data_IF_157665385028
#
_entry.id   IF_157665385028
#
_cell.length_a   1.000
_cell.length_b   1.000
_cell.length_c   1.000
_cell.angle_alpha   90.00
_cell.angle_beta   90.00
_cell.angle_gamma   90.00
#
_symmetry.space_group_name_H-M   'P 1'
#
loop_
_entity.id
_entity.type
_entity.pdbx_description
1 polymer ?
#
# COMPACT_ATOMS: atom_id res chain seq x y z
N UNK A 1 -57.56 1.00 2.02
CA UNK A 1 -57.32 1.15 1.08
C UNK A 1 -56.16 2.64 0.98
N UNK A 2 -54.80 2.36 0.67
CA UNK A 2 -53.41 1.40 0.69
C UNK A 2 -52.18 2.11 0.67
N UNK A 3 -51.74 1.51 1.83
CA UNK A 3 -50.10 0.89 1.47
C UNK A 3 -49.09 1.94 2.62
N UNK A 4 -48.82 1.93 3.37
CA UNK A 4 -47.95 2.65 4.17
C UNK A 4 -46.61 2.03 4.07
N UNK A 5 -45.67 2.14 2.98
CA UNK A 5 -44.28 1.69 2.58
C UNK A 5 -43.58 1.68 3.57
N UNK A 6 -43.35 0.52 4.22
CA UNK A 6 -42.10 0.53 5.39
C UNK A 6 -41.07 0.64 4.80
N UNK A 7 -40.00 1.37 5.10
CA UNK A 7 -38.53 0.88 4.43
C UNK A 7 -37.94 0.50 5.73
N UNK A 8 -37.51 -0.55 5.14
CA UNK A 8 -36.80 -1.55 5.87
C UNK A 8 -35.34 -1.08 5.19
N UNK A 9 -34.86 -0.68 6.25
CA UNK A 9 -33.40 -0.40 6.69
C UNK A 9 -32.66 -1.23 7.16
N UNK A 10 -32.70 -2.24 6.05
CA UNK A 10 -31.92 -3.47 6.41
C UNK A 10 -29.82 -2.54 6.63
N UNK A 11 -29.77 -2.65 8.11
CA UNK A 11 -28.43 -2.54 8.22
C UNK A 11 -27.64 -4.28 8.26
N UNK A 12 -27.28 -4.10 7.13
CA UNK A 12 -26.29 -5.54 6.60
C UNK A 12 -24.45 -5.34 6.89
N UNK A 13 -24.60 -6.08 8.53
CA UNK A 13 -23.32 -6.11 9.20
C UNK A 13 -22.71 -7.37 8.84
N UNK A 14 -22.36 -8.00 7.79
CA UNK A 14 -21.26 -8.91 7.34
C UNK A 14 -19.40 -8.88 7.55
N UNK A 15 -19.83 -9.80 8.91
CA UNK A 15 -18.61 -10.08 9.59
C UNK A 15 -17.75 -11.03 8.65
N UNK A 16 -17.12 -10.95 7.48
CA UNK A 16 -16.71 -11.93 6.58
C UNK A 16 -15.44 -11.71 7.41
N UNK A 17 -14.97 -13.09 8.27
CA UNK A 17 -13.97 -13.90 8.33
C UNK A 17 -13.02 -14.25 7.06
N UNK A 18 -12.14 -13.21 6.43
CA UNK A 18 -11.95 -13.84 4.91
C UNK A 18 -10.52 -14.98 5.33
N UNK A 19 -10.63 -16.21 5.62
CA UNK A 19 -9.37 -17.53 5.43
C UNK A 19 -9.56 -17.56 4.22
N UNK A 20 -8.51 -17.35 3.37
CA UNK A 20 -7.75 -17.60 2.01
C UNK A 20 -7.30 -18.87 2.29
N UNK A 21 -8.17 -20.07 2.25
CA UNK A 21 -7.09 -21.64 1.58
C UNK A 21 -6.36 -21.21 0.81
N UNK A 22 -4.87 -20.69 0.72
CA UNK A 22 -3.95 -21.04 0.35
C UNK A 22 -3.95 -22.31 -0.20
N UNK A 23 -4.33 -23.02 -1.47
CA UNK A 23 -4.41 -24.09 -2.14
C UNK A 23 -4.34 -23.66 -3.78
N UNK A 24 -3.18 -23.49 -4.56
CA UNK A 24 -2.84 -23.77 -5.82
C UNK A 24 -3.51 -22.99 -6.48
N UNK A 25 -4.21 -22.33 -6.07
CA UNK A 25 -4.90 -20.97 -7.04
C UNK A 25 -4.07 -19.95 -7.94
N UNK A 26 -4.53 -20.37 -9.64
CA UNK A 26 -4.03 -19.81 -10.50
C UNK A 26 -4.61 -18.17 -10.28
N UNK A 27 -5.06 -17.67 -9.84
CA UNK A 27 -5.69 -16.32 -9.80
C UNK A 27 -4.34 -15.45 -8.36
N UNK A 28 -4.29 -14.16 -8.68
CA UNK A 28 -3.91 -13.34 -7.70
C UNK A 28 -4.64 -13.04 -6.60
N UNK A 29 -4.53 -12.41 -5.62
CA UNK A 29 -5.42 -12.02 -4.57
C UNK A 29 -6.41 -10.95 -4.87
N UNK A 30 -5.92 -10.08 -5.59
CA UNK A 30 -6.42 -9.02 -6.48
C UNK A 30 -7.38 -9.85 -7.80
N UNK A 31 -7.37 -10.93 -8.18
CA UNK A 31 -8.20 -11.14 -9.23
C UNK A 31 -9.44 -11.70 -8.37
N UNK A 32 -9.07 -12.46 -7.53
CA UNK A 32 -10.41 -12.65 -6.13
C UNK A 32 -11.23 -11.90 -5.45
N UNK A 33 -10.55 -10.70 -4.87
CA UNK A 33 -11.21 -9.53 -4.37
C UNK A 33 -12.26 -9.08 -5.86
N UNK A 34 -11.04 -8.87 -6.45
CA UNK A 34 -12.02 -8.62 -8.03
C UNK A 34 -12.90 -9.16 -8.17
N UNK A 35 -13.23 -10.34 -8.18
CA UNK A 35 -14.51 -11.55 -8.61
C UNK A 35 -15.08 -11.76 -7.75
N UNK A 36 -15.50 -11.44 -6.51
CA UNK A 36 -16.26 -11.36 -5.62
C UNK A 36 -16.79 -9.58 -5.29
N UNK A 37 -16.41 -8.78 -5.97
CA UNK A 37 -16.84 -7.60 -5.96
C UNK A 37 -17.28 -7.14 -7.32
N UNK A 38 -17.66 -8.28 -8.17
CA UNK A 38 -17.95 -8.14 -9.47
C UNK A 38 -19.35 -7.20 -9.83
N UNK A 39 -19.97 -7.39 -8.67
CA UNK A 39 -21.61 -6.71 -8.65
C UNK A 39 -21.45 -5.29 -8.10
N UNK A 40 -20.54 -5.04 -7.55
CA UNK A 40 -20.15 -3.52 -6.76
C UNK A 40 -19.99 -2.66 -8.27
N UNK A 41 -20.59 -1.47 -8.02
CA UNK A 41 -19.81 -0.59 -9.58
C UNK A 41 -18.84 -0.40 -9.06
N UNK A 42 -18.68 0.67 -8.24
CA UNK A 42 -17.42 1.31 -7.55
C UNK A 42 -16.82 1.01 -6.51
N UNK A 43 -15.40 0.23 -6.64
CA UNK A 43 -14.25 0.14 -5.59
C UNK A 43 -12.96 0.63 -6.10
N UNK A 44 -12.08 0.37 -4.31
CA UNK A 44 -10.30 0.38 -4.83
C UNK A 44 -10.04 -0.60 -3.74
N UNK A 45 -9.25 -1.76 -4.31
CA UNK A 45 -8.18 -2.03 -4.16
C UNK A 45 -6.70 -1.87 -3.76
N UNK A 46 -6.18 -1.99 -2.58
CA UNK A 46 -5.28 -0.66 -2.23
C UNK A 46 -3.89 -1.31 -1.40
N UNK A 47 -3.12 -1.62 -1.97
CA UNK A 47 -1.93 -2.28 -0.73
C UNK A 47 -1.89 -2.06 0.26
N UNK A 48 -2.54 -2.23 1.18
CA UNK A 48 -2.17 -1.96 2.74
C UNK A 48 -0.88 -1.84 3.43
N UNK A 49 -0.77 -3.34 3.55
CA UNK A 49 0.56 -4.12 4.16
C UNK A 49 1.24 -4.57 3.41
N UNK A 50 2.23 -5.64 3.63
CA UNK A 50 3.12 -6.52 3.07
C UNK A 50 4.22 -6.81 3.83
N UNK A 51 4.77 -8.18 3.94
CA UNK A 51 5.66 -8.55 4.84
C UNK A 51 6.03 -9.80 3.94
N UNK A 52 7.74 -10.03 4.49
CA UNK A 52 8.08 -11.50 3.85
C UNK A 52 8.43 -12.23 5.08
N UNK A 53 8.17 -13.38 5.73
CA UNK A 53 8.35 -14.30 6.86
C UNK A 53 9.40 -15.17 6.76
N UNK A 54 10.45 -15.52 7.25
CA UNK A 54 11.44 -16.89 7.31
C UNK A 54 12.47 -16.50 6.74
N UNK A 55 13.41 -17.45 7.52
CA UNK A 55 15.05 -16.86 7.46
C UNK A 55 15.48 -17.59 5.90
N UNK A 56 15.48 -19.21 5.86
CA UNK A 56 15.99 -19.78 4.38
C UNK A 56 14.52 -19.99 3.75
N UNK A 57 13.60 -20.41 3.79
CA UNK A 57 12.42 -20.11 3.06
C UNK A 57 11.62 -19.19 3.37
N UNK A 58 11.72 -18.38 1.88
CA UNK A 58 10.88 -16.91 3.08
C UNK A 58 9.13 -16.91 2.29
N UNK A 59 8.43 -16.79 2.94
CA UNK A 59 6.79 -16.51 2.59
C UNK A 59 6.68 -15.04 2.81
N UNK A 60 6.22 -14.90 1.35
CA UNK A 60 5.44 -13.70 1.58
C UNK A 60 4.01 -13.39 1.69
N UNK A 61 3.58 -11.86 2.21
CA UNK A 61 2.23 -12.16 2.56
C UNK A 61 1.72 -10.31 2.19
N UNK A 62 0.94 -10.13 1.70
CA UNK A 62 0.23 -8.80 1.34
C UNK A 62 -1.05 -8.98 2.40
N UNK A 63 -1.35 -7.76 2.49
CA UNK A 63 -2.84 -7.41 3.17
C UNK A 63 -3.53 -5.68 2.04
N UNK A 64 -4.94 -5.86 1.94
CA UNK A 64 -5.61 -5.20 1.50
C UNK A 64 -6.38 -4.35 1.93
N UNK A 65 -6.85 -3.16 1.67
CA UNK A 65 -7.71 -2.71 2.31
C UNK A 65 -8.54 -2.07 0.68
N UNK A 66 -9.82 -2.64 0.90
CA UNK A 66 -10.91 -2.24 0.22
C UNK A 66 -11.64 -0.88 0.50
N UNK A 67 -11.91 -0.58 -0.91
CA UNK A 67 -13.02 0.77 -0.30
C UNK A 67 -13.98 0.78 -1.14
N UNK A 68 -15.33 0.76 -0.44
CA UNK A 68 -16.65 0.12 -1.54
C UNK A 68 -17.61 1.25 -0.57
N UNK A 69 -17.71 2.50 -1.68
CA UNK A 69 -18.64 3.85 -1.30
C UNK A 69 -17.93 4.00 -0.13
N UNK A 70 -18.85 4.50 1.41
CA UNK A 70 -18.40 4.95 2.14
C UNK A 70 -17.47 3.50 3.50
N UNK A 71 -17.54 2.51 2.85
CA UNK A 71 -17.48 1.34 3.41
C UNK A 71 -15.78 0.83 3.57
N UNK A 72 -15.24 1.02 4.55
CA UNK A 72 -13.72 0.44 4.16
C UNK A 72 -13.65 -1.19 4.76
N UNK A 73 -13.02 -2.01 4.45
CA UNK A 73 -12.66 -3.31 4.65
C UNK A 73 -11.54 -4.08 4.71
N UNK A 74 -10.70 -4.91 5.64
CA UNK A 74 -9.22 -5.05 5.54
C UNK A 74 -9.56 -6.67 5.68
N UNK A 75 -8.45 -7.06 4.44
CA UNK A 75 -8.21 -8.13 4.62
C UNK A 75 -7.36 -8.53 5.40
N UNK A 76 -7.22 -10.17 6.20
CA UNK A 76 -6.03 -10.47 6.91
C UNK A 76 -4.82 -10.43 5.86
N UNK A 77 -3.53 -10.64 6.49
CA UNK A 77 -2.50 -11.46 5.67
C UNK A 77 -2.34 -12.43 4.61
N UNK A 78 -2.61 -12.11 3.43
CA UNK A 78 -3.00 -13.22 2.23
C UNK A 78 -1.68 -13.00 2.20
N UNK A 79 -1.04 -14.70 1.76
CA UNK A 79 -0.01 -15.53 1.15
C UNK A 79 -0.09 -15.50 -0.33
N UNK A 80 1.05 -14.40 -0.75
CA UNK A 80 1.68 -14.82 -2.52
C UNK A 80 2.62 -14.89 -2.70
N UNK A 81 2.92 -15.25 -4.41
CA UNK A 81 4.07 -15.93 -4.81
C UNK A 81 5.01 -14.64 -4.83
N UNK A 82 6.51 -14.85 -4.37
CA UNK A 82 7.85 -14.11 -4.71
C UNK A 82 7.39 -12.95 -5.85
N UNK A 83 7.49 -13.95 -6.97
CA UNK A 83 6.96 -13.13 -8.40
C UNK A 83 6.00 -11.90 -7.80
N UNK A 84 5.00 -12.06 -7.88
CA UNK A 84 3.78 -11.19 -7.42
C UNK A 84 3.94 -10.52 -6.72
N UNK A 85 4.54 -10.63 -5.28
CA UNK A 85 5.11 -9.90 -4.18
C UNK A 85 6.44 -8.84 -4.58
N UNK A 86 7.22 -9.20 -5.68
CA UNK A 86 8.36 -8.72 -6.21
C UNK A 86 7.85 -7.16 -7.16
N UNK A 87 6.95 -7.65 -7.91
CA UNK A 87 5.94 -6.49 -8.69
C UNK A 87 4.82 -5.83 -8.12
N UNK A 88 5.00 -5.92 -6.54
CA UNK A 88 4.06 -4.90 -5.93
C UNK A 88 4.53 -4.20 -4.87
N UNK A 89 6.22 -4.67 -4.52
CA UNK A 89 6.91 -3.93 -3.57
C UNK A 89 6.97 -2.49 -3.97
N UNK A 90 6.80 -1.62 -4.26
CA UNK A 90 7.05 -0.55 -4.77
C UNK A 90 5.38 -0.25 -4.33
N UNK A 91 4.16 -0.49 -4.37
CA UNK A 91 3.45 0.14 -4.43
C UNK A 91 2.71 0.29 -3.13
N UNK A 92 3.30 0.06 -1.98
CA UNK A 92 2.57 0.17 -0.58
C UNK A 92 1.93 1.41 -0.85
N UNK A 93 0.71 1.55 -0.22
CA UNK A 93 -0.11 2.68 0.25
C UNK A 93 -1.01 3.24 -1.13
N UNK A 94 -1.02 2.10 -2.09
CA UNK A 94 -1.60 2.22 -3.77
C UNK A 94 -2.50 2.19 -4.17
N UNK A 95 -3.53 2.62 -4.63
CA UNK A 95 -4.23 1.66 -5.38
C UNK A 95 -4.10 0.69 -6.41
N UNK A 96 -3.91 -0.92 -6.64
CA UNK A 96 -3.43 -2.06 -7.31
C UNK A 96 -4.61 -1.84 -8.28
N UNK A 97 -5.99 -1.91 -7.67
CA UNK A 97 -7.39 -1.97 -8.73
C UNK A 97 -8.08 -0.68 -8.66
N UNK A 98 -8.75 0.00 -9.01
CA UNK A 98 -9.37 0.76 -9.19
C UNK A 98 -10.98 0.27 -10.10
N UNK A 99 -12.18 0.01 -9.48
CA UNK A 99 -13.60 0.33 -10.81
C UNK A 99 -14.35 1.42 -10.31
N UNK A 100 -14.32 1.77 -11.95
CA UNK A 100 -15.40 3.21 -11.81
C UNK A 100 -16.66 2.51 -13.02
N UNK A 101 -17.33 3.77 -12.69
CA UNK A 101 -18.42 3.88 -13.96
C UNK A 101 -17.48 3.66 -15.55
N UNK A 102 -16.63 4.43 -15.88
CA UNK A 102 -15.91 3.93 -16.70
C UNK A 102 -15.06 2.92 -16.97
N UNK A 103 -15.03 1.65 -16.37
CA UNK A 103 -14.49 0.19 -15.74
C UNK A 103 -13.28 0.30 -15.22
N UNK A 104 -12.67 -0.55 -14.99
CA UNK A 104 -11.30 -1.23 -14.94
C UNK A 104 -9.84 0.03 -15.09
N UNK A 105 -9.27 0.05 -13.59
CA UNK A 105 -7.88 0.95 -13.65
C UNK A 105 -7.41 0.01 -13.39
N UNK A 106 -6.56 -0.77 -14.16
CA UNK A 106 -5.69 -1.85 -13.00
C UNK A 106 -3.92 -0.83 -12.98
N UNK A 107 -3.90 0.01 -13.49
CA UNK A 107 -2.08 0.85 -13.44
C UNK A 107 -2.15 1.18 -11.67
N UNK A 108 -1.52 0.78 -10.88
CA UNK A 108 -1.11 1.30 -9.84
C UNK A 108 -1.10 2.80 -9.45
N UNK A 109 -1.99 3.15 -8.63
CA UNK A 109 -2.24 4.86 -8.96
C UNK A 109 -2.39 5.21 -7.49
N UNK A 110 -1.93 7.02 -6.95
CA UNK A 110 -2.66 7.20 -5.79
C UNK A 110 -4.41 6.56 -5.36
N UNK A 111 -4.31 6.50 -4.12
CA UNK A 111 -5.89 5.68 -4.13
C UNK A 111 -6.86 7.08 -4.52
N UNK A 112 -8.27 7.27 -4.92
CA UNK A 112 -9.00 8.12 -5.01
C UNK A 112 -8.82 9.06 -6.32
N UNK A 113 -7.56 9.04 -7.38
CA UNK A 113 -7.17 9.97 -8.19
C UNK A 113 -8.23 9.57 -9.36
N UNK A 114 -9.26 7.93 -9.49
CA UNK A 114 -10.10 7.43 -10.09
C UNK A 114 -10.82 8.74 -10.17
N UNK A 115 -11.71 9.76 -9.17
CA UNK A 115 -12.96 10.38 -8.88
C UNK A 115 -12.53 11.75 -9.47
N UNK A 116 -10.95 12.22 -9.35
CA UNK A 116 -10.86 13.36 -9.77
C UNK A 116 -10.65 13.88 -11.49
N UNK A 117 -11.16 14.94 -10.92
CA UNK A 117 -11.36 15.18 -12.54
C UNK A 117 -13.06 14.72 -13.35
N UNK A 118 -13.93 14.07 -12.57
CA UNK A 118 -15.04 13.76 -13.00
C UNK A 118 -16.53 14.72 -12.48
N UNK A 119 -16.63 15.47 -12.96
CA UNK A 119 -18.10 16.39 -13.56
C UNK A 119 -18.96 15.83 -11.85
N UNK A 120 -19.28 14.24 -12.28
CA UNK A 120 -20.45 13.79 -11.14
C UNK A 120 -19.64 13.57 -9.82
N UNK A 121 -18.49 13.90 -9.25
CA UNK A 121 -17.85 13.56 -7.79
C UNK A 121 -17.56 15.10 -7.75
N UNK A 122 -17.51 15.99 -8.11
CA UNK A 122 -16.93 17.53 -8.29
C UNK A 122 -16.35 18.23 -8.74
N UNK A 123 -15.09 19.13 -8.34
CA UNK A 123 -14.96 20.53 -8.94
C UNK A 123 -13.78 21.01 -8.92
N UNK A 124 -13.20 21.43 -9.50
CA UNK A 124 -12.03 22.19 -9.68
C UNK A 124 -12.48 23.68 -9.01
N UNK A 125 -11.61 23.95 -7.85
CA UNK A 125 -11.64 25.51 -6.99
C UNK A 125 -10.62 25.74 -7.37
N UNK A 126 -10.41 27.27 -6.79
CA UNK A 126 -9.28 28.18 -6.51
C UNK A 126 -8.85 28.07 -4.86
N UNK A 127 -7.44 27.84 -4.85
CA UNK A 127 -7.29 28.11 -3.37
C UNK A 127 -6.96 29.73 -2.97
N UNK A 128 -6.53 30.22 -1.90
CA UNK A 128 -6.33 31.19 -1.39
C UNK A 128 -4.69 31.82 -1.86
N UNK A 129 -4.23 30.99 -2.23
CA UNK A 129 -2.81 30.55 -3.25
C UNK A 129 -2.76 31.42 -4.61
N UNK A 130 -4.31 31.09 -5.64
CA UNK A 130 -4.62 30.75 -6.85
C UNK A 130 -4.38 29.49 -7.94
N UNK A 131 -3.86 28.18 -6.81
CA UNK A 131 -4.13 27.06 -6.87
C UNK A 131 -5.19 26.58 -7.28
N UNK A 132 -5.41 25.62 -8.46
CA UNK A 132 -6.45 25.14 -8.97
C UNK A 132 -6.52 23.27 -8.09
N UNK A 133 -7.77 23.02 -7.05
CA UNK A 133 -7.37 22.29 -6.14
C UNK A 133 -8.63 21.51 -6.45
N UNK A 134 -8.83 20.14 -6.48
CA UNK A 134 -10.13 18.97 -6.23
C UNK A 134 -10.79 19.49 -5.55
N UNK A 135 -12.43 19.55 -5.73
CA UNK A 135 -13.00 19.52 -4.54
C UNK A 135 -14.50 18.73 -4.37
N UNK A 136 -14.32 17.49 -3.72
CA UNK A 136 -15.47 16.70 -3.93
C UNK A 136 -16.70 17.06 -3.46
N UNK A 137 -18.04 17.22 -4.07
CA UNK A 137 -19.34 17.57 -3.96
C UNK A 137 -19.94 16.89 -2.43
N UNK A 138 -20.52 17.94 -1.66
CA UNK A 138 -20.97 17.15 -0.42
C UNK A 138 -21.37 15.86 -0.37
N UNK A 139 -22.70 15.34 -0.66
CA UNK A 139 -22.39 13.89 -0.68
C UNK A 139 -21.42 13.07 -1.04
N UNK A 140 -20.08 13.21 -1.82
CA UNK A 140 -18.95 12.53 -1.69
C UNK A 140 -17.53 13.03 -1.02
N UNK A 141 -18.20 13.81 -0.05
CA UNK A 141 -16.69 14.37 0.90
C UNK A 141 -16.07 13.35 1.96
N UNK A 142 -16.56 12.66 1.95
CA UNK A 142 -15.81 11.22 2.52
C UNK A 142 -14.84 10.56 2.11
N UNK A 143 -15.02 10.77 0.41
CA UNK A 143 -13.88 10.44 -0.39
C UNK A 143 -12.52 11.03 0.18
N UNK A 144 -12.61 12.43 0.22
CA UNK A 144 -11.06 13.38 0.75
C UNK A 144 -10.98 12.25 2.22
N UNK A 145 -11.79 11.86 3.31
CA UNK A 145 -11.23 11.38 4.19
C UNK A 145 -10.64 9.93 3.93
N UNK A 146 -11.61 9.19 3.71
CA UNK A 146 -11.15 7.83 2.76
C UNK A 146 -9.69 7.71 2.25
N UNK A 147 -9.42 8.25 1.46
CA UNK A 147 -8.33 8.31 -0.13
C UNK A 147 -7.21 9.60 0.80
N UNK A 148 -7.46 10.01 1.62
CA UNK A 148 -6.44 10.92 2.31
C UNK A 148 -5.77 11.70 1.77
N UNK A 149 -6.78 12.88 1.21
CA UNK A 149 -7.07 14.46 0.69
C UNK A 149 -7.28 14.84 1.26
N UNK A 150 -7.72 15.02 2.30
CA UNK A 150 -8.24 15.84 2.96
C UNK A 150 -6.63 16.93 3.94
N UNK A 151 -5.72 15.60 3.88
CA UNK A 151 -4.08 16.21 4.64
C UNK A 151 -3.51 16.42 3.18
N UNK A 152 -3.51 16.48 2.30
CA UNK A 152 -2.95 16.02 0.45
C UNK A 152 -4.04 16.66 -0.34
N UNK A 153 -4.11 17.76 -0.22
CA UNK A 153 -5.52 18.31 -1.80
C UNK A 153 -4.85 17.82 -3.00
N UNK A 154 -5.48 17.75 -4.07
CA UNK A 154 -5.04 17.25 -5.05
C UNK A 154 -4.93 18.30 -6.35
N UNK A 155 -3.81 18.86 -6.52
CA UNK A 155 -3.92 20.04 -7.38
C UNK A 155 -4.09 19.45 -8.41
N UNK A 156 -4.37 20.40 -9.71
CA UNK A 156 -4.70 20.28 -10.63
C UNK A 156 -3.86 20.25 -12.13
N UNK A 157 -2.06 20.55 -11.41
CA UNK A 157 -0.75 19.87 -11.48
C UNK A 157 -0.40 18.51 -12.03
N UNK A 158 -1.12 17.80 -10.27
CA UNK A 158 -0.56 16.81 -9.96
C UNK A 158 -1.42 16.03 -10.66
N UNK A 159 -3.15 16.01 -11.24
CA UNK A 159 -3.99 15.02 -11.97
C UNK A 159 -3.55 15.56 -13.44
N UNK A 160 -2.83 16.42 -13.84
CA UNK A 160 -2.33 16.59 -14.98
C UNK A 160 -1.58 15.49 -15.40
N UNK A 161 -0.33 15.01 -14.47
CA UNK A 161 0.70 14.35 -14.40
C UNK A 161 0.07 12.58 -14.68
N UNK A 162 -0.76 13.20 -13.75
CA UNK A 162 -1.80 11.77 -13.27
C UNK A 162 -2.05 11.27 -14.27
N UNK A 163 -2.67 12.00 -14.91
CA UNK A 163 -3.28 11.46 -16.24
C UNK A 163 -2.54 11.51 -17.66
N UNK A 164 -1.32 11.90 -17.44
CA UNK A 164 -0.27 11.28 -18.84
C UNK A 164 0.49 10.11 -18.30
N UNK A 165 0.66 9.84 -16.89
CA UNK A 165 1.64 8.97 -16.67
C UNK A 165 0.44 7.57 -16.83
N UNK A 166 -1.09 7.51 -16.31
CA UNK A 166 -2.01 6.91 -16.82
C UNK A 166 -2.68 5.99 -18.49
N UNK A 167 -2.46 7.33 -18.96
CA UNK A 167 -2.68 7.32 -20.74
C UNK A 167 -1.50 6.22 -21.29
N UNK A 168 -0.07 6.56 -20.53
CA UNK A 168 1.13 5.48 -20.56
C UNK A 168 0.95 4.38 -20.01
N UNK A 169 0.19 3.50 -19.54
CA UNK A 169 0.32 2.55 -18.44
C UNK A 169 1.59 2.93 -17.28
N UNK A 170 1.61 3.57 -16.70
CA UNK A 170 2.67 4.05 -16.26
C UNK A 170 2.57 4.15 -14.60
N UNK A 171 2.28 3.51 -13.54
CA UNK A 171 2.28 3.92 -11.99
C UNK A 171 2.53 5.41 -11.69
N UNK A 172 1.86 6.00 -11.03
CA UNK A 172 1.85 7.55 -10.82
C UNK A 172 2.22 7.91 -9.35
N UNK A 173 3.76 8.37 -9.28
CA UNK A 173 3.72 7.96 -7.57
C UNK A 173 3.06 9.50 -6.52
N UNK A 174 3.09 10.45 -7.89
CA UNK A 174 2.86 11.69 -7.60
C UNK A 174 4.19 12.76 -7.55
N UNK A 175 3.94 13.72 -7.98
CA UNK A 175 5.03 15.09 -8.48
C UNK A 175 6.11 14.85 -8.42
N UNK A 176 6.04 14.90 -6.65
CA UNK A 176 7.31 14.83 -5.43
C UNK A 176 7.47 13.73 -5.17
N UNK A 177 7.17 12.28 -5.94
CA UNK A 177 7.03 10.71 -5.47
C UNK A 177 6.65 10.67 -4.01
N UNK A 178 5.48 11.21 -3.90
CA UNK A 178 4.64 11.28 -2.16
C UNK A 178 3.98 10.26 -1.79
N UNK A 179 3.99 9.09 -2.99
CA UNK A 179 3.14 7.92 -2.79
C UNK A 179 3.94 6.61 -2.88
N UNK A 180 3.51 5.61 -2.80
CA UNK A 180 3.90 4.19 -3.02
C UNK A 180 5.12 3.89 -1.75
N UNK A 181 5.72 2.98 -1.98
CA UNK A 181 6.59 2.37 -0.82
C UNK A 181 7.90 3.16 -0.36
N UNK A 182 8.83 4.06 -1.42
CA UNK A 182 9.27 5.18 -0.81
C UNK A 182 8.77 6.08 -0.71
N UNK A 183 7.82 6.57 -0.66
CA UNK A 183 6.98 7.73 -0.52
C UNK A 183 6.86 8.50 0.60
N UNK A 184 7.13 9.84 0.82
CA UNK A 184 6.86 10.60 2.03
C UNK A 184 5.66 10.03 2.83
N UNK A 185 4.28 10.41 2.34
CA UNK A 185 3.33 10.33 2.97
C UNK A 185 2.98 8.73 3.06
N UNK A 186 3.16 7.34 2.24
CA UNK A 186 2.67 6.19 2.76
C UNK A 186 3.85 5.55 3.89
N UNK A 187 5.14 6.78 4.53
CA UNK A 187 5.95 6.78 5.48
C UNK A 187 5.08 7.09 6.27
N UNK A 188 4.71 8.12 6.73
CA UNK A 188 3.73 8.99 7.46
C UNK A 188 2.05 7.72 7.73
N UNK A 189 1.51 7.22 7.04
CA UNK A 189 0.03 6.36 6.87
C UNK A 189 0.46 5.28 7.71
N UNK A 190 1.40 4.43 6.51
CA UNK A 190 2.24 2.64 6.85
C UNK A 190 3.43 2.51 7.63
N UNK A 191 3.25 2.95 9.01
CA UNK A 191 4.14 2.93 10.05
C UNK A 191 4.51 1.73 10.46
N UNK A 192 3.45 0.68 10.55
CA UNK A 192 3.71 -0.76 11.09
C UNK A 192 4.58 -1.64 9.80
N UNK A 193 4.38 -1.51 8.95
CA UNK A 193 5.35 -1.66 7.51
C UNK A 193 7.05 -1.15 7.63
N UNK A 194 6.97 -0.13 7.82
CA UNK A 194 8.58 0.56 8.15
C UNK A 194 9.43 0.02 9.63
N UNK A 195 8.68 0.04 10.50
CA UNK A 195 9.01 -0.49 11.78
C UNK A 195 9.39 -1.86 11.78
N UNK A 196 9.10 -2.66 11.07
CA UNK A 196 9.06 -4.17 11.06
C UNK A 196 9.96 -4.50 10.25
N UNK A 197 10.31 -3.05 9.27
CA UNK A 197 11.94 -3.13 8.38
C UNK A 197 12.60 -2.80 9.03
N UNK A 198 12.98 -1.92 10.09
CA UNK A 198 14.10 -1.30 10.61
C UNK A 198 14.30 -2.53 11.61
N UNK A 199 12.91 -3.03 12.29
CA UNK A 199 13.52 -3.63 13.26
C UNK A 199 14.48 -5.14 12.80
N UNK A 200 13.82 -5.45 11.50
CA UNK A 200 15.10 -6.75 10.63
C UNK A 200 16.22 -6.30 9.75
N UNK A 201 16.16 -5.36 9.97
CA UNK A 201 17.80 -4.25 9.52
C UNK A 201 18.28 -4.13 10.53
N UNK A 202 17.98 -3.88 11.79
CA UNK A 202 18.48 -3.98 13.20
C UNK A 202 19.29 -5.42 13.31
N UNK A 203 18.44 -6.46 13.36
CA UNK A 203 18.77 -7.87 13.78
C UNK A 203 19.49 -8.50 12.59
N UNK A 204 19.50 -7.99 11.06
CA UNK A 204 20.51 -8.61 10.20
C UNK A 204 21.60 -7.86 10.71
N UNK A 205 22.09 -6.74 10.97
CA UNK A 205 23.16 -5.51 11.54
C UNK A 205 23.90 -6.25 12.61
N UNK A 206 22.89 -6.78 13.85
CA UNK A 206 23.41 -7.50 14.88
C UNK A 206 24.32 -8.61 14.80
N UNK A 207 23.39 -9.24 14.11
CA UNK A 207 23.44 -10.67 13.32
C UNK A 207 25.10 -10.76 12.48
N UNK A 208 25.06 -9.61 11.88
CA UNK A 208 26.49 -9.74 11.06
C UNK A 208 27.99 -9.39 11.71
N UNK A 209 27.53 -8.39 12.77
CA UNK A 209 28.61 -7.89 13.77
C UNK A 209 29.01 -8.82 14.82
N UNK A 210 28.02 -9.41 15.46
CA UNK A 210 28.20 -10.60 16.12
C UNK A 210 29.08 -12.14 14.90
N UNK A 211 28.72 -12.23 13.82
CA UNK A 211 29.51 -12.99 12.91
C UNK A 211 31.12 -12.06 12.94
N UNK A 212 31.41 -11.13 12.69
CA UNK A 212 32.65 -10.27 12.33
C UNK A 212 33.23 -10.23 13.91
N UNK A 213 32.89 -10.00 15.27
CA UNK A 213 33.53 -10.22 16.23
C UNK A 213 34.12 -11.96 16.69
N UNK A 214 33.07 -12.71 16.42
CA UNK A 214 33.22 -14.27 16.31
C UNK A 214 34.53 -14.07 15.57
N UNK A 215 35.01 -14.16 14.35
CA UNK A 215 35.96 -13.91 13.09
C UNK A 215 37.16 -13.33 14.08
N UNK A 216 37.44 -12.16 14.17
CA UNK A 216 38.36 -11.59 14.49
C UNK A 216 39.10 -11.81 16.31
N UNK A 217 38.06 -12.19 16.81
CA UNK A 217 38.52 -13.00 18.34
C UNK A 217 39.29 -13.75 18.35
N UNK A 218 38.89 -14.86 17.33
CA UNK A 218 39.66 -16.15 16.68
C UNK A 218 41.55 -15.72 15.55
N UNK A 219 41.70 -14.53 15.08
CA UNK A 219 43.01 -13.56 14.88
C UNK A 219 43.77 -13.19 15.87
N UNK A 220 43.84 -14.15 17.01
CA UNK A 220 44.99 -13.55 17.84
C UNK A 220 46.17 -14.61 17.46
N UNK A 221 46.64 -14.59 16.51
CA UNK A 221 47.95 -14.84 16.16
C UNK A 221 49.15 -15.23 17.45
N UNK A 222 49.54 -16.02 17.84
CA UNK A 222 50.55 -16.11 19.03
C UNK A 222 51.95 -16.44 18.60
N UNK A 223 51.96 -14.58 18.04
CA UNK A 223 53.52 -14.33 18.66
C UNK A 223 54.12 -13.80 19.88
N UNK A 224 54.52 -15.11 20.08
CA UNK A 224 55.09 -15.43 21.21
C UNK A 224 56.46 -14.66 21.15
N UNK A 225 57.06 -13.57 22.13
CA UNK A 225 58.09 -12.60 21.89
C UNK A 225 58.99 -13.17 22.53
N UNK A 226 60.09 -14.11 21.80
CA UNK A 226 61.52 -14.93 21.86
C UNK A 226 62.29 -13.84 22.88
N UNK A 227 61.90 -13.85 23.71
CA UNK A 227 63.27 -12.98 24.49
C UNK A 227 64.52 -12.81 23.76
N UNK A 228 65.35 -11.55 23.50
CA UNK A 228 66.40 -11.51 23.04
C UNK A 228 67.28 -10.72 23.79
N UNK A 229 67.24 -11.10 24.85
CA UNK A 229 68.56 -10.87 26.39
C UNK A 229 69.73 -10.98 25.25
N UNK A 230 70.15 -9.27 25.03
CA UNK A 230 71.48 -9.29 24.84
C UNK A 230 72.19 -8.58 26.52
N UNK A 231 73.42 -9.99 26.39
CA UNK A 231 73.95 -9.13 27.93
C UNK A 231 75.33 -10.26 27.99
N UNK A 232 76.51 -9.45 28.19
CA UNK A 232 78.09 -9.45 28.19
C UNK A 232 78.11 -11.44 28.65
#
# INVERSE_FOLDING_TARGET
MSLTKKIITTCILISVAMTLQSCGDRRSPIEQLSAKLKDVPEYSIILEDMQSTGSIFKHYHHKYKVIIKEDIQYTGFVKVSEQYYRKNENYLGMALLSKTADGYMKTPSPPGYQYVGNSKYGEWKQDSSGNSIWAFYGQYMFMSHMFGMVSRPVYRSDYGAYTDYRKNNRPYYGSNNQYGTNGSATKQTHKSFFDRKMARQRMAKQSFAQKVKSRAGRSQSPFRSRGGGFGK
#
